data_IF_668494028328
#
_entry.id   IF_668494028328
#
_cell.length_a   1.000
_cell.length_b   1.000
_cell.length_c   1.000
_cell.angle_alpha   90.00
_cell.angle_beta   90.00
_cell.angle_gamma   90.00
#
_symmetry.space_group_name_H-M   'P 1'
#
loop_
_entity.id
_entity.type
_entity.pdbx_description
1 polymer ?
#
# COMPACT_ATOMS: atom_id res chain seq x y z
N UNK A 1 -67.71 42.63 -48.98
CA UNK A 1 -67.14 44.10 -49.27
C UNK A 1 -66.50 44.09 -48.22
N UNK A 2 -64.99 44.60 -48.31
CA UNK A 2 -63.65 44.92 -47.23
C UNK A 2 -62.70 43.71 -47.62
N UNK A 3 -61.97 43.48 -48.29
CA UNK A 3 -60.74 43.95 -48.47
C UNK A 3 -59.56 44.25 -47.57
N UNK A 4 -58.65 43.18 -47.21
CA UNK A 4 -56.78 43.45 -46.74
C UNK A 4 -56.30 42.02 -47.15
N UNK A 5 -55.43 41.81 -48.08
CA UNK A 5 -53.63 42.22 -48.73
C UNK A 5 -52.89 41.76 -48.20
N UNK A 6 -51.63 41.28 -48.22
CA UNK A 6 -50.74 41.21 -47.83
C UNK A 6 -50.24 39.39 -47.91
N UNK A 7 -49.53 39.13 -49.06
CA UNK A 7 -48.61 39.06 -49.79
C UNK A 7 -47.34 39.23 -48.76
N UNK A 8 -46.38 39.07 -48.35
CA UNK A 8 -45.38 37.46 -49.34
C UNK A 8 -44.20 37.86 -48.51
N UNK A 9 -42.97 36.63 -49.06
CA UNK A 9 -41.70 36.72 -48.54
C UNK A 9 -40.82 36.05 -47.48
N UNK A 10 -40.97 35.12 -47.78
CA UNK A 10 -38.86 34.35 -47.72
C UNK A 10 -38.94 34.89 -46.36
N UNK A 11 -38.09 34.31 -45.50
CA UNK A 11 -37.02 32.32 -46.27
C UNK A 11 -36.37 32.40 -45.17
N UNK A 12 -35.63 31.35 -45.38
CA UNK A 12 -34.51 30.83 -44.31
C UNK A 12 -34.15 31.31 -42.89
N UNK A 13 -34.61 29.85 -42.33
CA UNK A 13 -33.77 29.97 -41.06
C UNK A 13 -34.54 28.09 -40.33
N UNK A 14 -33.86 27.35 -41.36
CA UNK A 14 -33.52 25.77 -41.17
C UNK A 14 -32.36 25.28 -41.49
N UNK A 15 -30.99 26.14 -40.70
CA UNK A 15 -29.94 25.36 -40.36
C UNK A 15 -29.32 26.15 -39.87
N UNK A 16 -29.65 26.19 -38.61
CA UNK A 16 -28.72 26.32 -36.93
C UNK A 16 -28.90 25.59 -36.12
N UNK A 17 -29.01 24.45 -36.39
CA UNK A 17 -29.71 23.03 -35.39
C UNK A 17 -28.88 21.97 -35.37
N UNK A 18 -27.39 22.10 -35.68
CA UNK A 18 -26.90 20.33 -35.56
C UNK A 18 -25.67 20.77 -35.26
N UNK A 19 -24.67 20.49 -34.52
CA UNK A 19 -22.94 20.83 -34.66
C UNK A 19 -22.55 21.68 -33.05
N UNK A 20 -23.87 21.72 -32.41
CA UNK A 20 -23.27 21.80 -30.92
C UNK A 20 -23.13 20.53 -29.89
N UNK A 21 -23.06 19.46 -30.39
CA UNK A 21 -23.85 18.33 -29.93
C UNK A 21 -21.57 17.29 -29.56
N UNK A 22 -21.62 17.95 -28.50
CA UNK A 22 -20.52 17.08 -27.54
C UNK A 22 -19.46 17.26 -28.53
N UNK A 23 -18.32 17.62 -28.90
CA UNK A 23 -17.14 17.28 -28.42
C UNK A 23 -16.89 16.63 -26.92
N UNK A 24 -16.88 15.45 -27.13
CA UNK A 24 -16.16 15.14 -25.25
C UNK A 24 -15.06 15.68 -25.51
N UNK A 25 -14.50 16.58 -24.23
CA UNK A 25 -13.36 16.95 -24.21
C UNK A 25 -12.02 15.95 -23.95
N UNK A 26 -11.27 14.96 -25.30
CA UNK A 26 -10.10 14.81 -25.14
C UNK A 26 -9.46 15.84 -23.39
N UNK A 27 -9.93 15.23 -22.45
CA UNK A 27 -9.22 15.88 -21.46
C UNK A 27 -8.07 15.02 -21.52
N UNK A 28 -6.88 15.28 -22.57
CA UNK A 28 -5.59 14.58 -22.29
C UNK A 28 -4.88 14.74 -21.04
N UNK A 29 -5.28 13.77 -20.76
CA UNK A 29 -4.48 13.52 -19.19
C UNK A 29 -3.05 13.36 -19.37
N UNK A 30 -2.71 14.59 -19.03
CA UNK A 30 -1.46 15.00 -19.43
C UNK A 30 -0.94 14.23 -18.19
N UNK A 31 -0.58 12.87 -18.76
CA UNK A 31 0.14 12.38 -17.26
C UNK A 31 1.12 13.26 -16.05
N UNK A 32 0.59 12.67 -14.84
CA UNK A 32 2.09 12.95 -14.15
C UNK A 32 3.23 12.77 -14.20
N UNK A 33 4.19 13.88 -14.55
CA UNK A 33 5.43 12.92 -15.09
C UNK A 33 6.15 12.54 -14.27
N UNK A 34 7.27 11.38 -14.54
CA UNK A 34 8.02 10.49 -13.66
C UNK A 34 8.69 11.37 -13.13
N UNK A 35 8.64 11.35 -11.49
CA UNK A 35 9.08 11.51 -10.43
C UNK A 35 8.31 12.22 -9.62
N UNK A 36 7.09 12.65 -10.27
CA UNK A 36 6.39 13.55 -9.15
C UNK A 36 5.22 12.54 -8.78
N UNK A 37 4.74 11.02 -9.16
CA UNK A 37 3.96 10.14 -8.24
C UNK A 37 4.70 10.08 -7.38
N UNK A 38 3.56 9.63 -6.48
CA UNK A 38 4.24 9.11 -5.08
C UNK A 38 4.84 7.86 -5.04
N UNK A 39 4.31 7.17 -5.57
CA UNK A 39 4.66 6.43 -5.82
C UNK A 39 6.63 6.05 -6.66
N UNK A 40 6.94 7.33 -6.98
CA UNK A 40 8.38 7.29 -7.52
C UNK A 40 9.09 7.65 -6.28
N UNK A 41 8.68 8.36 -5.12
CA UNK A 41 9.48 8.72 -4.22
C UNK A 41 9.16 7.81 -3.05
N UNK A 42 8.67 7.54 -2.29
CA UNK A 42 8.26 6.32 -1.75
C UNK A 42 7.75 5.33 -2.02
N UNK A 43 8.02 4.38 -1.20
CA UNK A 43 8.08 2.98 -1.01
C UNK A 43 7.32 2.66 0.54
N UNK A 44 6.66 1.61 0.01
CA UNK A 44 6.04 0.90 1.30
C UNK A 44 5.81 -0.41 1.50
N UNK A 45 5.73 -0.82 2.41
CA UNK A 45 5.61 -2.70 2.62
C UNK A 45 4.81 -3.20 3.84
N UNK A 46 4.65 -4.61 4.12
CA UNK A 46 4.94 -4.92 5.12
C UNK A 46 5.46 -6.28 5.15
N UNK A 47 6.42 -6.68 6.29
CA UNK A 47 7.18 -7.84 6.35
C UNK A 47 6.80 -8.54 7.57
N UNK A 48 7.20 -10.18 7.52
CA UNK A 48 7.37 -11.15 8.50
C UNK A 48 8.89 -11.32 8.12
N UNK A 49 9.16 -10.99 9.33
CA UNK A 49 10.51 -12.09 10.03
C UNK A 49 10.49 -12.86 10.98
N UNK A 50 10.95 -14.53 11.03
CA UNK A 50 11.04 -15.50 11.77
C UNK A 50 11.96 -15.09 12.61
N UNK A 51 12.34 -15.13 13.67
CA UNK A 51 13.38 -14.76 14.45
C UNK A 51 13.73 -16.54 14.97
N UNK A 52 15.44 -16.51 15.26
CA UNK A 52 15.32 -17.49 16.32
C UNK A 52 14.57 -17.38 17.78
N UNK A 53 14.53 -18.27 18.53
CA UNK A 53 13.70 -18.48 19.96
C UNK A 53 13.94 -17.55 21.03
N UNK A 54 15.44 -16.69 20.76
CA UNK A 54 16.45 -16.54 21.61
C UNK A 54 16.55 -14.70 21.45
N UNK A 55 15.67 -14.35 20.66
CA UNK A 55 16.34 -12.33 20.64
C UNK A 55 15.49 -11.81 19.83
N UNK A 56 14.33 -11.58 20.02
CA UNK A 56 13.03 -10.93 19.77
C UNK A 56 12.98 -9.38 20.44
N UNK A 57 13.22 -9.15 21.08
CA UNK A 57 13.57 -7.89 22.02
C UNK A 57 14.53 -6.88 21.43
N UNK A 58 15.88 -7.50 21.31
CA UNK A 58 16.77 -6.77 20.57
C UNK A 58 16.72 -6.75 18.93
N UNK A 59 16.12 -7.45 18.52
CA UNK A 59 15.53 -7.20 17.12
C UNK A 59 15.18 -6.34 16.46
N UNK A 60 13.68 -6.18 17.32
CA UNK A 60 12.56 -4.99 17.30
C UNK A 60 13.45 -3.78 17.77
N UNK A 61 14.13 -3.63 19.00
CA UNK A 61 14.82 -2.44 18.79
C UNK A 61 15.24 -2.12 17.91
N UNK A 62 16.49 -3.08 17.17
CA UNK A 62 17.73 -2.53 16.00
C UNK A 62 17.03 -2.37 14.88
N UNK A 63 15.39 -3.21 14.50
CA UNK A 63 14.49 -2.43 13.72
C UNK A 63 14.09 -1.37 13.46
N UNK A 64 13.38 -0.58 14.79
CA UNK A 64 13.43 0.53 14.90
C UNK A 64 14.10 1.93 15.37
N UNK A 65 15.32 1.36 15.84
CA UNK A 65 16.50 2.40 15.29
C UNK A 65 16.92 2.85 14.05
N UNK A 66 17.17 1.41 13.42
CA UNK A 66 17.52 1.89 11.76
C UNK A 66 16.65 2.32 10.82
N UNK A 67 15.52 2.16 11.59
CA UNK A 67 13.99 2.63 10.65
C UNK A 67 13.87 4.51 10.97
N UNK A 68 14.44 4.76 12.54
CA UNK A 68 14.30 6.21 12.94
C UNK A 68 15.92 6.55 12.31
N UNK A 69 16.79 5.87 12.03
CA UNK A 69 18.18 6.35 11.29
C UNK A 69 17.94 6.58 9.56
N UNK A 70 16.96 6.08 9.04
CA UNK A 70 16.49 6.12 7.92
C UNK A 70 15.39 6.78 7.26
N UNK A 71 14.70 7.60 8.54
CA UNK A 71 13.35 8.75 8.72
C UNK A 71 12.39 7.61 8.18
N UNK A 72 12.27 6.65 8.43
CA UNK A 72 11.19 5.62 7.80
C UNK A 72 10.21 5.53 9.02
N UNK A 73 8.66 5.61 8.75
CA UNK A 73 7.71 5.65 9.33
C UNK A 73 7.25 4.31 9.73
N UNK A 74 6.54 3.45 10.55
CA UNK A 74 5.82 2.78 10.40
C UNK A 74 5.49 1.98 12.22
N UNK A 75 5.70 0.81 11.77
CA UNK A 75 5.58 0.00 13.20
C UNK A 75 5.80 -1.85 12.95
N UNK A 76 6.28 -1.94 14.19
CA UNK A 76 6.65 -3.72 14.69
C UNK A 76 6.33 -4.13 15.65
N UNK A 77 5.57 -5.67 15.55
CA UNK A 77 4.82 -5.73 16.23
C UNK A 77 5.87 -7.66 16.39
N UNK A 78 5.31 -8.29 17.86
CA UNK A 78 5.40 -9.71 17.92
C UNK A 78 4.21 -10.43 17.31
N UNK A 79 4.47 -11.02 16.59
CA UNK A 79 3.30 -12.08 15.95
C UNK A 79 2.96 -13.54 17.21
N UNK A 80 1.43 -13.74 17.57
CA UNK A 80 1.98 -14.61 18.54
C UNK A 80 1.30 -15.72 17.95
N UNK A 81 0.97 -15.68 16.73
CA UNK A 81 0.51 -16.86 15.74
C UNK A 81 1.60 -17.77 15.38
N UNK A 82 2.64 -16.52 14.80
CA UNK A 82 3.86 -17.81 13.92
C UNK A 82 5.43 -18.12 14.87
N UNK A 83 5.18 -17.08 16.05
CA UNK A 83 6.70 -16.87 16.35
C UNK A 83 7.52 -15.61 15.88
N UNK A 84 6.81 -14.75 15.07
CA UNK A 84 7.64 -13.78 14.39
C UNK A 84 7.18 -12.16 14.26
N UNK A 85 7.92 -11.51 13.76
CA UNK A 85 8.32 -10.55 14.02
C UNK A 85 7.42 -9.68 12.45
N UNK A 86 6.22 -8.97 12.98
CA UNK A 86 5.23 -8.44 12.03
C UNK A 86 5.86 -7.37 11.94
N UNK A 87 5.43 -6.26 10.48
CA UNK A 87 5.63 -4.59 10.82
C UNK A 87 5.72 -4.22 9.39
N UNK A 88 5.13 -2.94 9.65
CA UNK A 88 4.71 -2.07 8.53
C UNK A 88 6.28 -0.81 8.31
N UNK A 89 6.98 -0.39 7.09
CA UNK A 89 7.84 0.15 6.55
C UNK A 89 7.43 1.53 5.44
N UNK A 90 7.17 2.61 6.21
CA UNK A 90 6.95 3.56 4.72
C UNK A 90 8.37 4.78 4.81
N UNK A 91 8.94 4.92 3.65
CA UNK A 91 9.80 5.75 3.36
C UNK A 91 10.42 5.91 2.27
N UNK A 92 10.91 7.01 2.06
CA UNK A 92 11.49 7.67 0.56
C UNK A 92 12.17 6.15 -0.16
N UNK A 93 12.06 6.04 -1.25
CA UNK A 93 12.71 4.89 -2.05
C UNK A 93 13.80 4.07 -1.79
N UNK A 94 14.96 5.16 -1.87
CA UNK A 94 16.37 4.48 -1.37
C UNK A 94 16.37 4.68 0.36
N UNK A 95 15.79 4.32 1.17
CA UNK A 95 15.86 4.40 2.42
C UNK A 95 15.04 3.00 2.52
N UNK A 96 14.03 2.54 1.92
CA UNK A 96 13.22 1.78 1.76
C UNK A 96 13.98 0.07 1.57
N UNK A 97 14.72 0.77 0.60
CA UNK A 97 15.33 -0.43 -0.01
C UNK A 97 16.84 -0.66 0.64
N UNK A 98 17.02 0.32 1.21
CA UNK A 98 18.28 0.43 2.34
C UNK A 98 17.63 -0.40 3.82
N UNK A 99 16.43 -0.43 4.28
CA UNK A 99 15.72 -1.00 5.15
C UNK A 99 15.34 -2.31 4.89
N UNK A 100 14.83 -2.75 3.77
CA UNK A 100 14.88 -4.19 3.32
C UNK A 100 16.07 -5.17 3.13
N UNK A 101 17.20 -4.42 2.68
CA UNK A 101 18.59 -4.92 3.07
C UNK A 101 18.63 -5.51 4.28
N UNK A 102 18.74 -4.24 5.46
CA UNK A 102 19.03 -4.34 6.65
C UNK A 102 18.07 -5.53 7.37
N UNK A 103 16.79 -5.77 7.12
CA UNK A 103 16.11 -6.73 7.87
C UNK A 103 16.32 -8.16 6.66
N UNK A 104 16.78 -8.09 5.49
CA UNK A 104 17.75 -9.40 4.96
C UNK A 104 18.54 -9.52 5.42
N UNK A 105 19.54 -8.69 6.15
CA UNK A 105 21.17 -8.86 6.65
C UNK A 105 20.09 -9.95 8.35
N UNK A 106 19.12 -9.65 8.68
CA UNK A 106 19.11 -9.57 10.52
C UNK A 106 18.66 -11.20 9.84
N UNK A 107 18.01 -11.31 8.65
CA UNK A 107 17.12 -12.80 9.16
C UNK A 107 18.11 -13.67 8.48
N UNK A 108 19.07 -13.48 7.71
CA UNK A 108 20.61 -14.24 7.26
C UNK A 108 21.54 -14.20 8.48
N UNK A 109 21.56 -13.69 9.69
CA UNK A 109 22.40 -13.21 10.99
C UNK A 109 21.79 -14.66 11.93
N UNK A 110 20.33 -14.66 11.49
CA UNK A 110 19.24 -15.61 12.34
C UNK A 110 19.88 -17.00 11.92
N UNK A 111 20.83 -18.02 13.14
CA UNK A 111 20.94 -19.11 12.52
C UNK A 111 19.86 -20.29 12.66
N UNK A 112 18.99 -20.50 11.57
CA UNK A 112 18.48 -21.07 11.47
C UNK A 112 18.47 -22.54 12.29
N UNK A 113 17.47 -22.50 13.25
CA UNK A 113 17.00 -23.72 13.61
C UNK A 113 15.88 -24.75 13.35
N UNK A 114 15.63 -24.72 11.88
CA UNK A 114 14.73 -25.40 11.24
C UNK A 114 15.63 -26.70 10.80
N UNK A 115 15.96 -27.75 11.66
CA UNK A 115 16.08 -29.09 11.61
C UNK A 115 14.89 -30.32 10.44
N UNK A 116 13.90 -29.11 10.51
CA UNK A 116 12.69 -30.10 10.40
C UNK A 116 11.87 -30.45 8.99
N UNK A 117 12.41 -29.32 8.34
CA UNK A 117 11.68 -28.74 6.92
C UNK A 117 12.54 -29.38 5.62
N UNK A 118 13.56 -30.16 5.79
CA UNK A 118 14.52 -30.86 4.37
C UNK A 118 13.84 -31.52 3.73
N UNK A 119 12.85 -32.31 3.74
CA UNK A 119 11.76 -33.03 3.29
C UNK A 119 11.28 -32.33 2.05
N UNK A 120 10.90 -31.17 2.11
CA UNK A 120 10.04 -30.79 0.96
C UNK A 120 10.89 -29.34 -0.16
N UNK A 121 12.32 -29.19 -0.03
CA UNK A 121 13.16 -28.55 -1.14
C UNK A 121 12.44 -26.72 -1.03
N UNK A 122 11.72 -26.03 -0.29
CA UNK A 122 11.35 -25.10 0.10
C UNK A 122 12.32 -24.73 1.10
N UNK A 123 13.06 -23.62 0.52
CA UNK A 123 14.01 -22.95 1.69
C UNK A 123 13.41 -22.11 2.12
N UNK A 124 12.94 -22.20 3.16
CA UNK A 124 11.97 -21.26 4.32
C UNK A 124 12.70 -19.89 3.97
N UNK A 125 11.89 -18.95 3.44
CA UNK A 125 12.92 -17.43 3.95
C UNK A 125 12.28 -17.28 5.01
N UNK A 126 12.87 -17.20 5.88
CA UNK A 126 13.24 -16.40 7.37
C UNK A 126 12.50 -15.01 7.35
N UNK A 127 12.30 -14.36 5.92
CA UNK A 127 11.47 -12.68 5.79
C UNK A 127 10.89 -12.97 4.50
N UNK A 128 9.79 -12.32 4.63
CA UNK A 128 8.67 -12.36 3.64
C UNK A 128 8.32 -10.78 3.80
N UNK A 129 8.45 -10.52 2.36
CA UNK A 129 7.99 -9.01 2.40
C UNK A 129 6.85 -8.59 1.16
N UNK A 130 6.13 -7.76 1.35
CA UNK A 130 4.76 -7.40 0.51
C UNK A 130 4.99 -5.82 0.36
N UNK A 131 5.11 -5.50 -0.97
CA UNK A 131 5.32 -4.04 -1.34
C UNK A 131 4.11 -3.52 -1.63
N UNK A 132 3.47 -2.66 -1.01
CA UNK A 132 2.11 -1.67 -1.73
C UNK A 132 1.67 -1.17 -2.77
N UNK A 133 1.39 -1.42 -3.74
CA UNK A 133 1.05 -0.71 -5.01
C UNK A 133 1.07 1.05 -5.03
N UNK A 134 0.61 1.28 -3.79
CA UNK A 134 0.63 2.94 -3.41
C UNK A 134 1.14 2.53 -2.11
N UNK A 135 2.17 3.96 -1.62
CA UNK A 135 2.42 3.70 -0.31
C UNK A 135 1.54 4.85 0.48
N UNK A 136 0.77 5.84 -0.13
CA UNK A 136 0.09 6.15 0.53
C UNK A 136 0.41 7.28 1.25
N UNK A 137 1.49 7.82 1.58
CA UNK A 137 1.95 8.50 2.29
C UNK A 137 1.30 9.69 2.85
N UNK A 138 0.54 9.92 3.17
CA UNK A 138 0.64 11.24 4.59
C UNK A 138 1.67 11.26 5.37
N UNK A 139 2.53 12.12 4.96
CA UNK A 139 3.34 12.63 5.69
C UNK A 139 2.89 13.04 7.17
N UNK A 140 3.19 11.88 7.87
CA UNK A 140 3.09 12.49 9.36
C UNK A 140 4.32 12.23 9.88
N UNK A 141 5.16 13.01 10.37
CA UNK A 141 6.29 12.97 11.06
C UNK A 141 6.36 12.36 12.32
N UNK A 142 5.86 10.96 12.52
CA UNK A 142 5.90 9.92 13.43
C UNK A 142 7.00 8.96 13.51
N UNK A 143 7.66 8.92 14.27
CA UNK A 143 8.89 8.14 14.49
C UNK A 143 8.09 6.33 14.48
N UNK A 144 8.96 5.54 14.17
CA UNK A 144 9.00 3.87 13.93
C UNK A 144 8.32 3.82 15.22
N UNK A 145 7.59 2.60 15.44
CA UNK A 145 6.85 2.24 16.74
C UNK A 145 6.80 0.52 16.82
N UNK A 146 7.60 0.55 18.40
CA UNK A 146 7.25 -1.13 18.38
C UNK A 146 5.96 -1.18 19.71
N UNK A 147 5.01 -1.46 18.24
CA UNK A 147 3.40 -1.64 19.30
C UNK A 147 3.43 -2.58 20.04
N UNK A 148 2.41 -3.13 20.96
CA UNK A 148 2.27 -3.84 22.12
C UNK A 148 1.56 -4.66 21.17
N UNK A 149 2.50 -6.52 21.30
CA UNK A 149 1.97 -7.85 21.04
C UNK A 149 0.25 -8.08 21.07
N UNK A 150 -0.96 -7.10 21.92
CA UNK A 150 -1.85 -7.46 22.00
C UNK A 150 -2.80 -6.72 21.13
N UNK A 151 -2.13 -6.07 20.11
CA UNK A 151 -3.04 -4.77 19.04
C UNK A 151 -3.30 -5.92 18.09
N UNK A 152 -4.56 -5.66 17.31
CA UNK A 152 -4.83 -6.36 16.11
C UNK A 152 -4.35 -5.40 14.92
N UNK A 153 -3.01 -6.44 14.92
CA UNK A 153 -2.22 -5.80 12.75
C UNK A 153 -2.38 -6.43 12.37
N UNK A 154 -3.08 -7.50 12.11
CA UNK A 154 -3.07 -8.86 10.98
C UNK A 154 -3.86 -8.24 9.88
N UNK A 155 -3.30 -8.51 8.59
CA UNK A 155 -4.10 -8.43 6.90
C UNK A 155 -4.73 -9.46 6.32
N UNK A 156 -5.48 -8.88 5.66
CA UNK A 156 -6.09 -9.50 4.43
C UNK A 156 -5.63 -10.52 3.58
N UNK A 157 -3.85 -10.59 3.65
CA UNK A 157 -3.84 -11.04 2.94
C UNK A 157 -2.07 -11.47 3.65
N UNK A 158 -1.70 -12.57 2.65
CA UNK A 158 0.28 -12.93 3.32
C UNK A 158 1.16 -11.17 3.59
N UNK A 159 2.03 -11.44 4.07
CA UNK A 159 2.45 -12.41 5.37
C UNK A 159 1.90 -12.72 6.54
N UNK A 160 1.40 -11.49 7.30
CA UNK A 160 0.68 -11.59 8.08
C UNK A 160 -0.75 -11.83 8.37
N UNK A 161 -1.39 -12.79 7.53
CA UNK A 161 -2.91 -12.87 7.41
C UNK A 161 -3.34 -13.19 8.83
N UNK A 162 -4.96 -12.69 8.83
CA UNK A 162 -5.65 -12.87 10.20
C UNK A 162 -6.01 -13.91 10.07
N UNK A 163 -5.96 -15.18 11.22
CA UNK A 163 -6.78 -16.54 11.26
C UNK A 163 -8.12 -16.33 11.04
N UNK A 164 -8.85 -15.60 11.15
CA UNK A 164 -10.32 -15.19 11.17
C UNK A 164 -11.22 -14.51 10.35
N UNK A 165 -10.85 -14.87 9.18
CA UNK A 165 -11.76 -14.05 7.58
C UNK A 165 -13.35 -15.15 7.54
N UNK A 166 -13.71 -15.38 8.69
CA UNK A 166 -14.82 -15.65 8.84
C UNK A 166 -15.85 -15.04 9.18
N UNK A 167 -16.90 -14.56 8.80
CA UNK A 167 -18.18 -14.28 9.04
C UNK A 167 -19.01 -13.29 9.63
N UNK A 168 -18.52 -12.29 9.27
CA UNK A 168 -19.48 -10.88 9.47
C UNK A 168 -19.94 -9.95 8.58
N UNK A 169 -21.24 -11.37 8.20
CA UNK A 169 -22.31 -10.49 7.15
C UNK A 169 -23.16 -9.87 8.06
N UNK A 170 -22.68 -8.39 8.16
CA UNK A 170 -23.61 -7.23 8.23
C UNK A 170 -22.78 -6.01 8.02
N UNK A 171 -23.00 -4.84 7.05
CA UNK A 171 -22.46 -3.93 7.20
C UNK A 171 -21.23 -4.02 6.60
N UNK A 172 -21.18 -4.08 5.52
CA UNK A 172 -20.32 -3.19 4.50
C UNK A 172 -19.23 -1.63 4.38
N UNK A 173 -18.86 -1.34 5.85
CA UNK A 173 -18.69 0.08 6.35
C UNK A 173 -17.06 0.08 5.87
N UNK A 174 -16.55 0.28 4.49
CA UNK A 174 -15.59 0.51 4.35
C UNK A 174 -14.17 0.24 4.92
N UNK A 175 -13.88 -1.05 4.70
CA UNK A 175 -12.64 -1.57 4.71
C UNK A 175 -11.55 -0.68 3.68
N UNK A 176 -11.16 0.20 4.53
CA UNK A 176 -10.18 0.61 3.03
C UNK A 176 -8.86 -0.27 3.47
N UNK A 177 -8.46 -1.27 2.50
CA UNK A 177 -6.80 -1.84 2.30
C UNK A 177 -5.97 -0.51 2.78
N UNK A 178 -5.19 -0.44 4.09
CA UNK A 178 -4.55 0.93 3.80
C UNK A 178 -3.25 -0.14 4.15
#
# INVERSE_FOLDING_TARGET
>A
MKQHRYAKHHSVLRTCLILLLFQPACVMSVGVPDGWKMTDRFIGYRYELIPSATHGEDIKAAIRDKADDLFCFGWCQDSSLNKSIVGEVRCKTSAGNEMKSFLTSISKAIPGERKDDQANGFNAKQIIFRDYPDALIRLHFSHFKIVSPRRNTCFREEPHKCSNFYNEGEDSVSFRDR
#
